data_IF_611306300276
#
_entry.id   IF_611306300276
#
_cell.length_a   1.000
_cell.length_b   1.000
_cell.length_c   1.000
_cell.angle_alpha   90.00
_cell.angle_beta   90.00
_cell.angle_gamma   90.00
#
_symmetry.space_group_name_H-M   'P 1'
#
loop_
_entity.id
_entity.type
_entity.pdbx_description
1 polymer ?
#
# COMPACT_ATOMS: atom_id res chain seq x y z
N UNK A 1 6.93 7.29 -19.68
CA UNK A 1 5.66 6.41 -19.25
C UNK A 1 5.78 6.18 -17.98
N UNK A 2 6.73 5.55 -17.13
CA UNK A 2 7.22 4.68 -16.16
C UNK A 2 7.13 5.62 -14.81
N UNK A 3 7.82 6.86 -15.08
CA UNK A 3 7.65 7.56 -13.67
C UNK A 3 6.58 8.05 -13.14
N UNK A 4 4.83 8.15 -13.73
CA UNK A 4 3.88 8.28 -13.03
C UNK A 4 3.47 7.29 -12.18
N UNK A 5 3.68 5.83 -12.91
CA UNK A 5 3.52 4.72 -12.09
C UNK A 5 4.12 4.73 -11.54
N UNK A 6 5.13 4.42 -11.29
CA UNK A 6 6.41 4.51 -9.66
C UNK A 6 5.58 5.18 -8.99
N UNK A 7 5.20 6.68 -9.00
CA UNK A 7 4.80 7.93 -8.30
C UNK A 7 3.84 6.94 -8.11
N UNK A 8 2.74 6.98 -8.42
CA UNK A 8 1.28 5.87 -8.39
C UNK A 8 1.26 4.53 -7.15
N UNK A 9 2.53 3.71 -7.26
CA UNK A 9 2.81 2.73 -6.57
C UNK A 9 3.64 3.32 -5.20
N UNK A 10 4.19 4.20 -4.98
CA UNK A 10 4.69 5.18 -4.18
C UNK A 10 3.59 5.34 -3.12
N UNK A 11 2.46 6.29 -3.71
CA UNK A 11 1.14 6.46 -3.19
C UNK A 11 0.58 5.75 -2.42
N UNK A 12 -0.02 4.66 -3.39
CA UNK A 12 -0.64 3.55 -2.76
C UNK A 12 0.27 2.66 -1.74
N UNK A 13 1.75 2.60 -1.41
CA UNK A 13 2.39 2.43 -0.48
C UNK A 13 2.15 3.30 1.01
N UNK A 14 2.22 4.61 0.70
CA UNK A 14 2.17 5.70 1.59
C UNK A 14 0.33 5.44 2.36
N UNK A 15 -0.36 5.49 1.04
CA UNK A 15 -1.95 5.42 1.95
C UNK A 15 -1.98 4.30 2.86
N UNK A 16 -1.92 3.17 2.41
CA UNK A 16 -1.56 1.67 2.98
C UNK A 16 -1.48 1.84 4.71
N UNK A 17 0.26 2.89 4.18
CA UNK A 17 1.09 3.15 5.74
C UNK A 17 0.06 3.64 6.93
N UNK A 18 -0.64 4.95 5.88
CA UNK A 18 -1.02 6.02 6.81
C UNK A 18 -2.70 5.58 7.43
N UNK A 19 -3.17 4.60 6.50
CA UNK A 19 -4.33 3.61 6.93
C UNK A 19 -4.36 3.19 8.27
N UNK A 20 -3.12 2.32 8.14
CA UNK A 20 -2.89 1.45 9.26
C UNK A 20 -2.77 2.11 11.08
N UNK A 21 -1.69 3.61 10.46
CA UNK A 21 -1.43 4.42 11.54
C UNK A 21 -2.72 5.00 12.03
N UNK A 22 -3.92 5.76 11.45
CA UNK A 22 -4.57 6.12 11.74
C UNK A 22 -6.25 5.63 10.97
N UNK A 23 -7.03 5.08 11.70
CA UNK A 23 -8.42 4.65 10.89
C UNK A 23 -8.95 5.49 10.59
N UNK A 24 -8.94 6.64 10.75
CA UNK A 24 -9.51 8.22 10.51
C UNK A 24 -9.47 8.98 9.27
N UNK A 25 -7.71 8.11 8.40
CA UNK A 25 -7.24 8.84 7.40
C UNK A 25 -8.87 8.81 6.01
N UNK A 26 -8.92 9.98 5.81
CA UNK A 26 -9.95 10.40 4.35
C UNK A 26 -8.34 9.74 3.51
N UNK A 27 -9.53 8.51 2.50
CA UNK A 27 -8.53 8.06 1.31
C UNK A 27 -8.73 8.97 0.23
N UNK A 28 -7.55 9.23 -0.48
CA UNK A 28 -7.40 9.93 -1.26
C UNK A 28 -8.26 10.06 -2.41
N UNK A 29 -8.68 11.19 -2.86
CA UNK A 29 -9.93 11.63 -3.72
C UNK A 29 -9.53 10.90 -5.42
N UNK A 30 -10.01 10.42 -5.54
CA UNK A 30 -9.54 9.82 -7.32
C UNK A 30 -9.47 10.96 -8.29
N UNK A 31 -9.90 12.26 -8.04
CA UNK A 31 -9.52 13.71 -8.56
C UNK A 31 -7.95 14.53 -8.43
N UNK A 32 -7.34 13.92 -6.88
CA UNK A 32 -6.31 14.44 -6.91
C UNK A 32 -5.43 13.11 -7.34
N UNK A 33 -5.39 11.99 -7.16
CA UNK A 33 -4.87 10.74 -7.76
C UNK A 33 -4.96 10.97 -9.34
N UNK A 34 -5.75 11.78 -9.95
CA UNK A 34 -5.71 11.96 -11.64
C UNK A 34 -5.16 13.35 -12.24
N UNK A 35 -4.71 14.32 -11.15
CA UNK A 35 -4.14 15.15 -11.66
C UNK A 35 -2.39 14.74 -11.39
N UNK A 36 -2.60 14.11 -10.57
CA UNK A 36 -0.74 13.53 -9.85
C UNK A 36 -1.00 12.93 -11.19
N UNK A 37 -1.05 11.99 -12.29
CA UNK A 37 -0.73 11.02 -13.20
C UNK A 37 -0.96 12.05 -14.31
N UNK A 38 -1.49 13.20 -14.52
CA UNK A 38 -2.09 14.08 -15.62
C UNK A 38 -2.84 13.02 -16.47
N UNK A 39 -4.16 12.50 -15.98
CA UNK A 39 -5.23 11.95 -16.51
C UNK A 39 -6.21 12.61 -16.35
N UNK A 40 -7.39 12.86 -16.73
CA UNK A 40 -8.71 13.44 -16.88
C UNK A 40 -9.24 12.50 -15.35
N UNK A 41 -10.13 13.01 -14.97
CA UNK A 41 -10.92 11.89 -13.82
C UNK A 41 -11.76 11.02 -14.03
N UNK A 42 -12.24 11.30 -15.66
CA UNK A 42 -12.88 10.28 -16.14
C UNK A 42 -11.92 8.56 -16.27
N UNK A 43 -11.29 9.23 -16.94
CA UNK A 43 -9.84 8.54 -17.23
C UNK A 43 -9.37 7.96 -16.09
N UNK A 44 -9.36 8.43 -14.96
CA UNK A 44 -9.21 7.79 -13.72
C UNK A 44 -10.16 6.76 -13.31
N UNK A 45 -11.43 7.40 -13.26
CA UNK A 45 -12.46 6.39 -12.64
C UNK A 45 -12.51 5.57 -13.26
N UNK A 46 -12.92 5.24 -14.76
CA UNK A 46 -12.74 4.50 -15.58
C UNK A 46 -11.82 2.91 -15.53
N UNK A 47 -10.27 3.61 -15.99
CA UNK A 47 -9.13 2.57 -16.39
C UNK A 47 -8.20 2.64 -14.54
N UNK A 48 -8.33 3.63 -14.07
CA UNK A 48 -6.83 3.87 -13.04
C UNK A 48 -7.27 2.73 -11.78
N UNK A 49 -9.45 3.58 -11.31
CA UNK A 49 -9.24 3.20 -10.21
C UNK A 49 -9.33 1.54 -9.76
N UNK A 50 -9.78 0.68 -10.62
CA UNK A 50 -9.75 -0.26 -10.59
C UNK A 50 -8.08 -1.02 -10.16
N UNK A 51 -7.36 -0.57 -10.98
CA UNK A 51 -5.91 -0.93 -10.69
C UNK A 51 -5.17 -0.26 -9.46
N UNK A 52 -6.03 0.56 -9.28
CA UNK A 52 -5.49 1.63 -7.40
C UNK A 52 -5.92 0.62 -7.14
N UNK A 53 -7.37 0.00 -6.72
CA UNK A 53 -7.57 -1.02 -5.69
C UNK A 53 -7.02 -2.28 -5.76
N UNK A 54 -6.56 -2.96 -6.49
CA UNK A 54 -5.86 -3.93 -6.95
C UNK A 54 -4.81 -3.81 -6.32
N UNK A 55 -3.23 -2.68 -7.03
CA UNK A 55 -2.50 -2.52 -6.50
C UNK A 55 -2.69 -1.95 -4.50
N UNK A 56 -3.65 -1.41 -4.11
CA UNK A 56 -3.60 -1.07 -2.58
C UNK A 56 -3.85 -2.94 -1.77
N UNK A 57 -4.07 -3.54 -2.55
CA UNK A 57 -4.68 -4.96 -1.71
C UNK A 57 -3.33 -5.96 -1.80
N UNK A 58 -2.70 -5.64 -2.87
CA UNK A 58 -1.56 -6.11 -3.01
C UNK A 58 -0.36 -5.78 -2.56
N UNK A 59 -0.09 -4.51 -2.13
CA UNK A 59 0.45 -3.65 -1.03
C UNK A 59 -0.02 -4.05 0.57
N UNK A 60 -1.23 -4.27 1.09
CA UNK A 60 -1.69 -4.96 2.38
C UNK A 60 -1.68 -6.08 2.32
N UNK A 61 -1.63 -7.08 1.52
CA UNK A 61 -1.19 -8.36 1.76
C UNK A 61 0.45 -8.46 1.94
N UNK A 62 0.90 -7.78 1.01
CA UNK A 62 2.75 -7.87 1.30
C UNK A 62 2.79 -7.09 2.80
N UNK A 63 2.68 -5.99 3.36
CA UNK A 63 2.23 -5.36 4.54
C UNK A 63 2.39 -6.61 5.78
N UNK A 64 0.83 -7.67 5.73
CA UNK A 64 0.09 -8.11 6.32
C UNK A 64 1.65 -9.38 6.06
N UNK A 65 2.11 -10.20 5.12
CA UNK A 65 3.07 -11.20 5.08
C UNK A 65 4.60 -10.84 5.53
N UNK A 66 4.91 -9.63 5.44
CA UNK A 66 6.38 -8.88 5.94
C UNK A 66 5.83 -8.73 7.89
N UNK A 67 5.00 -8.68 7.98
CA UNK A 67 4.96 -8.35 9.62
C UNK A 67 4.72 -9.89 10.24
N UNK A 68 4.15 -10.93 9.63
CA UNK A 68 3.66 -12.37 9.93
C UNK A 68 5.26 -13.22 9.87
N UNK A 69 6.10 -12.40 8.76
CA UNK A 69 7.25 -13.15 8.47
C UNK A 69 8.24 -13.43 9.80
N UNK A 70 8.80 -11.70 10.32
CA UNK A 70 8.97 -10.55 11.14
C UNK A 70 8.63 -11.24 12.65
N UNK A 71 7.24 -11.59 12.85
CA UNK A 71 6.71 -12.00 14.15
C UNK A 71 7.33 -13.74 14.43
N UNK A 72 7.42 -14.34 13.06
CA UNK A 72 7.97 -15.42 12.95
C UNK A 72 9.02 -15.94 13.35
N UNK A 73 9.97 -14.75 12.78
CA UNK A 73 11.37 -14.83 13.10
C UNK A 73 11.40 -14.65 14.39
N UNK A 74 11.07 -13.43 15.12
CA UNK A 74 11.18 -12.97 16.06
C UNK A 74 10.59 -14.23 17.16
N UNK A 75 9.42 -14.76 17.12
CA UNK A 75 9.43 -16.12 17.93
C UNK A 75 10.50 -17.57 18.10
N UNK A 76 11.05 -17.75 16.68
CA UNK A 76 12.09 -18.43 16.96
C UNK A 76 13.21 -18.20 17.62
N UNK A 77 13.68 -16.75 17.35
CA UNK A 77 15.04 -16.10 18.32
C UNK A 77 14.85 -16.71 19.55
N UNK A 78 13.33 -15.86 19.87
CA UNK A 78 12.83 -16.32 21.15
C UNK A 78 13.28 -17.29 21.76
N UNK A 79 12.62 -18.45 21.42
CA UNK A 79 12.85 -19.77 21.93
C UNK A 79 14.00 -20.35 21.74
N UNK A 80 14.92 -19.95 20.62
CA UNK A 80 16.96 -20.17 20.74
C UNK A 80 17.28 -19.40 22.23
N UNK A 81 16.89 -18.72 22.16
CA UNK A 81 17.52 -17.47 23.46
C UNK A 81 16.67 -18.14 24.92
N UNK A 82 16.30 -18.91 24.91
CA UNK A 82 15.33 -19.29 25.53
C UNK A 82 15.63 -20.86 26.85
N UNK A 83 16.36 -21.39 25.59
CA UNK A 83 17.27 -23.22 25.48
C UNK A 83 18.80 -22.72 25.80
N UNK A 84 19.21 -21.99 25.58
CA UNK A 84 20.80 -21.64 25.65
C UNK A 84 21.19 -21.13 27.04
#
# INVERSE_FOLDING_TARGET
>A
TKKRLIALVWLAVQEVATMNLNETYKQYAGAALAGHLGVSRSTWCEIYAPHWRALKSAVTNLDCSALDSVLYLKQDKAFDDAIS
#
